data_IF_324498283885
#
_entry.id   IF_324498283885
#
_cell.length_a   1.000
_cell.length_b   1.000
_cell.length_c   1.000
_cell.angle_alpha   90.00
_cell.angle_beta   90.00
_cell.angle_gamma   90.00
#
_symmetry.space_group_name_H-M   'P 1'
#
loop_
_entity.id
_entity.type
_entity.pdbx_description
1 polymer ?
#
# COMPACT_ATOMS: atom_id res chain seq x y z
N UNK A 1 4.55 -22.12 0.21
CA UNK A 1 3.21 -21.89 1.01
C UNK A 1 2.33 -20.95 0.03
N UNK A 2 1.19 -21.16 0.46
CA UNK A 2 0.05 -19.98 -0.18
C UNK A 2 -1.13 -19.78 1.37
N UNK A 3 -1.05 -18.72 1.26
CA UNK A 3 -2.22 -18.21 2.45
C UNK A 3 -3.83 -17.43 1.75
N UNK A 4 -4.39 -17.66 1.82
CA UNK A 4 -5.91 -16.54 1.25
C UNK A 4 -6.56 -16.80 2.46
N UNK A 5 -7.05 -15.42 3.08
CA UNK A 5 -8.45 -14.75 3.76
C UNK A 5 -8.91 -13.94 3.11
N UNK A 6 -10.69 -14.66 3.27
CA UNK A 6 -10.98 -13.84 2.93
C UNK A 6 -12.65 -13.77 3.82
N UNK A 7 -13.65 -12.48 3.88
CA UNK A 7 -14.69 -12.35 4.62
C UNK A 7 -14.53 -11.69 6.06
N UNK A 8 -15.54 -12.01 6.53
CA UNK A 8 -15.35 -11.77 8.19
C UNK A 8 -14.78 -12.01 9.42
N UNK A 9 -13.64 -12.06 8.95
CA UNK A 9 -13.26 -12.59 9.91
C UNK A 9 -11.82 -11.52 10.27
N UNK A 10 -11.68 -11.66 12.13
CA UNK A 10 -11.02 -11.07 12.45
C UNK A 10 -9.79 -11.91 12.55
N UNK A 11 -8.75 -10.82 11.93
CA UNK A 11 -7.27 -11.46 12.04
C UNK A 11 -6.34 -10.63 13.28
N UNK A 12 -6.19 -12.01 14.03
CA UNK A 12 -5.07 -12.29 15.01
C UNK A 12 -4.82 -13.16 15.08
N UNK A 13 -3.43 -12.79 14.46
CA UNK A 13 -2.39 -14.03 14.33
C UNK A 13 -1.64 -14.45 15.57
N UNK A 14 -0.95 -15.65 15.57
CA UNK A 14 -0.35 -15.92 17.03
C UNK A 14 0.71 -15.03 16.91
N UNK A 15 1.53 -14.33 17.96
CA UNK A 15 2.55 -13.21 17.95
C UNK A 15 4.08 -14.77 17.79
N UNK A 16 3.66 -16.14 17.60
CA UNK A 16 5.21 -16.81 17.73
C UNK A 16 5.01 -17.78 16.34
N UNK A 17 5.69 -17.65 15.25
CA UNK A 17 4.98 -18.44 13.85
C UNK A 17 6.10 -18.44 12.74
N UNK A 18 7.35 -19.33 13.11
CA UNK A 18 8.08 -19.97 12.49
C UNK A 18 7.03 -21.02 11.33
N UNK A 19 5.95 -21.37 11.49
CA UNK A 19 5.14 -21.89 10.54
C UNK A 19 4.88 -21.07 9.46
N UNK A 20 5.13 -19.45 9.61
CA UNK A 20 4.86 -19.11 8.32
C UNK A 20 5.97 -18.98 7.14
N UNK A 21 7.36 -19.09 8.09
CA UNK A 21 8.78 -18.84 7.07
C UNK A 21 8.64 -19.03 5.70
N UNK A 22 7.77 -20.31 5.82
CA UNK A 22 7.94 -20.78 4.08
C UNK A 22 6.82 -19.93 3.20
N UNK A 23 6.27 -19.21 3.70
CA UNK A 23 4.88 -18.43 3.25
C UNK A 23 5.55 -17.67 1.83
N UNK A 24 5.27 -17.69 0.84
CA UNK A 24 5.72 -17.24 -0.88
C UNK A 24 4.45 -16.28 -0.97
N UNK A 25 3.03 -16.81 -0.72
CA UNK A 25 1.71 -15.70 -0.96
C UNK A 25 1.21 -15.45 -0.06
N UNK A 26 0.92 -14.37 -0.04
CA UNK A 26 -0.29 -13.89 1.07
C UNK A 26 -1.47 -13.44 0.28
N UNK A 27 -2.74 -13.44 0.50
CA UNK A 27 -3.79 -12.68 0.50
C UNK A 27 -4.82 -12.68 1.44
N UNK A 28 -5.06 -11.20 1.83
CA UNK A 28 -5.73 -10.95 3.09
C UNK A 28 -6.87 -9.92 2.57
N UNK A 29 -8.35 -10.15 2.63
CA UNK A 29 -9.24 -9.32 2.60
C UNK A 29 -10.07 -9.78 4.07
N UNK A 30 -9.54 -9.38 4.84
CA UNK A 30 -10.56 -9.41 6.61
C UNK A 30 -10.04 -7.72 7.38
N UNK A 31 -10.81 -8.34 8.62
CA UNK A 31 -10.86 -7.16 9.81
C UNK A 31 -9.50 -7.40 10.81
N UNK A 32 -8.34 -6.48 11.44
CA UNK A 32 -7.73 -6.47 12.28
C UNK A 32 -8.10 -6.66 13.47
N UNK A 33 -7.98 -7.49 14.23
CA UNK A 33 -8.01 -6.68 15.87
C UNK A 33 -7.36 -5.90 16.35
N UNK A 34 -5.98 -5.57 16.13
CA UNK A 34 -5.83 -4.47 16.91
C UNK A 34 -4.10 -3.55 15.56
N UNK A 35 -3.89 -2.33 15.86
CA UNK A 35 -2.93 -1.79 15.06
C UNK A 35 -1.50 -2.40 14.37
N UNK A 36 -1.40 -3.58 15.14
CA UNK A 36 0.39 -4.12 14.91
C UNK A 36 0.17 -5.71 14.55
N UNK A 37 -1.55 -6.05 14.46
CA UNK A 37 -1.43 -7.52 14.42
C UNK A 37 -0.94 -8.17 12.65
N UNK A 38 -1.01 -7.23 11.94
CA UNK A 38 -0.55 -7.16 10.46
C UNK A 38 0.55 -7.11 10.45
N UNK A 39 1.83 -6.19 11.03
CA UNK A 39 2.96 -5.93 11.20
C UNK A 39 3.75 -7.27 11.52
N UNK A 40 3.08 -7.71 12.68
CA UNK A 40 3.74 -8.65 13.38
C UNK A 40 3.78 -10.21 12.34
N UNK A 41 2.72 -10.10 11.79
CA UNK A 41 2.53 -11.33 11.15
C UNK A 41 3.31 -11.36 10.25
N UNK A 42 3.65 -9.94 8.87
CA UNK A 42 4.43 -9.65 8.29
C UNK A 42 5.65 -9.95 8.81
N UNK A 43 6.22 -9.77 9.99
CA UNK A 43 7.44 -9.79 10.07
C UNK A 43 8.28 -11.52 10.41
N UNK A 44 6.79 -12.44 10.66
CA UNK A 44 7.41 -13.67 10.48
C UNK A 44 7.40 -14.84 8.98
N UNK A 45 7.51 -13.58 8.18
CA UNK A 45 6.95 -14.11 6.43
C UNK A 45 8.09 -13.81 6.00
N UNK A 46 9.53 -14.07 5.89
CA UNK A 46 10.85 -13.37 5.59
C UNK A 46 11.05 -13.87 4.13
N UNK A 47 10.00 -15.20 3.81
CA UNK A 47 10.51 -15.47 2.28
C UNK A 47 8.96 -14.74 1.20
N UNK A 48 8.46 -14.10 1.65
CA UNK A 48 7.25 -13.56 0.64
C UNK A 48 7.31 -12.79 -0.27
N UNK A 49 6.66 -13.82 -1.52
CA UNK A 49 6.98 -12.56 -3.15
C UNK A 49 5.82 -12.34 -3.49
N UNK A 50 4.85 -12.54 -2.58
CA UNK A 50 3.30 -11.86 -3.33
C UNK A 50 2.69 -11.75 -1.62
N UNK A 51 2.05 -10.42 -2.10
CA UNK A 51 1.49 -9.61 -0.89
C UNK A 51 -0.02 -9.42 -1.12
N UNK A 52 -1.21 -9.14 -1.16
CA UNK A 52 -2.30 -8.59 -1.23
C UNK A 52 -3.01 -8.20 -0.09
N UNK A 53 -2.96 -7.01 0.00
CA UNK A 53 -3.87 -6.56 1.29
C UNK A 53 -5.10 -6.01 0.79
N UNK A 54 -6.35 -5.98 1.48
CA UNK A 54 -7.69 -5.64 1.20
C UNK A 54 -7.84 -5.12 2.44
N UNK A 55 -8.17 -3.55 2.88
CA UNK A 55 -8.40 -3.69 3.58
C UNK A 55 -9.98 -3.23 3.63
N UNK A 56 -11.09 -3.83 4.13
CA UNK A 56 -12.19 -3.98 4.54
C UNK A 56 -12.93 -2.28 4.78
N UNK A 57 -14.33 -1.84 4.19
CA UNK A 57 -14.74 -0.76 5.73
C UNK A 57 -15.76 -1.86 6.18
N UNK A 58 -15.21 -1.51 7.47
CA UNK A 58 -16.67 -2.43 8.33
C UNK A 58 -17.11 -0.88 9.30
N UNK A 59 -18.34 -0.54 9.10
CA UNK A 59 -18.58 0.72 9.98
C UNK A 59 -18.81 0.31 11.83
N UNK A 60 -19.07 -0.90 12.12
CA UNK A 60 -19.26 -1.30 13.25
C UNK A 60 -18.24 -1.91 13.84
N UNK A 61 -16.76 -2.26 13.19
CA UNK A 61 -14.96 -2.74 13.58
C UNK A 61 -14.53 -1.29 13.62
N UNK A 62 -14.60 -0.59 14.43
CA UNK A 62 -13.85 0.76 14.51
C UNK A 62 -12.69 0.22 16.05
N UNK A 63 -12.04 -0.25 16.01
CA UNK A 63 -10.45 -0.42 16.51
C UNK A 63 -10.51 0.92 16.58
N UNK A 64 -10.39 1.54 18.00
CA UNK A 64 -10.06 3.28 18.17
C UNK A 64 -8.33 3.68 17.59
N UNK A 65 -7.73 2.84 16.66
CA UNK A 65 -6.62 3.22 16.38
C UNK A 65 -6.06 3.04 14.88
N UNK A 66 -4.52 3.20 15.01
CA UNK A 66 -4.23 3.29 13.49
C UNK A 66 -3.59 2.06 12.83
N UNK A 67 -4.31 1.18 11.74
CA UNK A 67 -3.71 0.37 11.51
C UNK A 67 -2.27 1.00 10.92
N UNK A 68 -0.86 -0.30 11.30
CA UNK A 68 0.19 0.27 10.91
C UNK A 68 0.69 -0.97 9.82
N UNK A 69 0.56 -0.76 8.54
CA UNK A 69 0.88 -1.68 8.01
C UNK A 69 2.64 -1.45 7.38
N UNK A 70 3.64 -2.52 8.37
CA UNK A 70 4.56 -2.49 8.10
C UNK A 70 5.40 -3.72 7.16
N UNK A 71 5.78 -3.11 6.16
CA UNK A 71 6.67 -4.04 4.99
C UNK A 71 7.79 -4.37 4.71
N UNK A 72 8.50 -5.12 5.76
CA UNK A 72 10.08 -4.76 5.64
C UNK A 72 10.50 -6.05 5.06
N UNK A 73 10.10 -6.41 4.09
CA UNK A 73 10.21 -7.75 3.18
C UNK A 73 11.04 -7.56 2.25
N UNK A 74 12.38 -7.81 2.62
CA UNK A 74 13.40 -8.04 0.87
C UNK A 74 12.69 -8.44 -0.25
N UNK A 75 12.11 -9.93 -0.08
CA UNK A 75 12.23 -11.14 -1.19
C UNK A 75 10.80 -10.41 -1.61
N UNK A 76 10.08 -9.63 -1.45
CA UNK A 76 8.96 -9.15 -2.26
C UNK A 76 9.26 -8.72 -3.27
N UNK A 77 8.21 -9.21 -4.41
CA UNK A 77 8.54 -8.82 -5.62
C UNK A 77 7.21 -8.10 -6.02
N UNK A 78 5.74 -8.68 -5.86
CA UNK A 78 4.32 -7.76 -5.84
C UNK A 78 4.14 -7.24 -4.42
N UNK A 79 3.17 -6.15 -4.92
CA UNK A 79 2.66 -5.88 -3.49
C UNK A 79 1.27 -5.02 -4.22
N UNK A 80 0.47 -5.50 -4.14
CA UNK A 80 -1.27 -4.76 -4.22
C UNK A 80 -1.77 -4.14 -2.63
N UNK A 81 -2.10 -3.17 -2.51
CA UNK A 81 -2.54 -2.62 -0.84
C UNK A 81 -4.12 -1.68 -1.76
N UNK A 82 -4.77 -1.99 -1.26
CA UNK A 82 -6.35 -0.98 -1.54
C UNK A 82 -7.13 -1.33 -0.63
N UNK A 83 -7.02 -0.06 -0.12
CA UNK A 83 -8.32 0.15 1.15
C UNK A 83 -9.55 0.86 0.61
N UNK A 84 -10.50 0.62 1.21
CA UNK A 84 -11.56 1.14 0.53
C UNK A 84 -12.12 2.51 1.51
N UNK A 85 -13.60 3.61 0.81
CA UNK A 85 -13.28 4.80 1.31
C UNK A 85 -13.51 4.93 2.72
N UNK A 86 -13.51 4.58 3.52
CA UNK A 86 -13.77 4.62 5.14
C UNK A 86 -13.19 3.95 6.33
N UNK A 87 -11.84 3.66 5.33
CA UNK A 87 -11.11 3.00 6.61
C UNK A 87 -10.09 3.47 7.61
N UNK A 88 -10.05 3.06 9.05
CA UNK A 88 -9.71 3.76 10.20
C UNK A 88 -8.09 4.41 9.34
N UNK A 89 -7.34 5.40 9.93
CA UNK A 89 -6.07 6.30 9.60
C UNK A 89 -5.35 4.33 9.27
N UNK A 90 -4.65 4.94 8.90
CA UNK A 90 -3.29 3.43 8.35
C UNK A 90 -2.07 4.77 8.07
N UNK A 91 -0.95 4.11 8.62
CA UNK A 91 0.52 4.22 8.35
C UNK A 91 1.29 2.72 7.55
N UNK A 92 1.39 3.24 6.36
CA UNK A 92 1.99 2.00 5.64
C UNK A 92 3.52 2.86 5.49
N UNK A 93 4.24 1.94 5.76
CA UNK A 93 5.97 1.79 5.87
C UNK A 93 6.69 0.74 4.79
N UNK A 94 7.31 1.38 4.02
CA UNK A 94 8.03 0.11 2.87
C UNK A 94 9.20 -0.27 2.97
N UNK A 95 10.20 -1.11 2.91
CA UNK A 95 11.21 -1.12 2.58
C UNK A 95 11.46 -2.73 1.73
N UNK A 96 11.64 -2.69 0.75
CA UNK A 96 11.25 -3.53 -0.11
C UNK A 96 12.61 -3.90 -1.42
N UNK A 97 13.44 -3.86 -1.27
CA UNK A 97 13.96 -3.35 -2.32
C UNK A 97 13.97 -4.25 -3.55
N UNK A 98 13.50 -5.94 -3.23
CA UNK A 98 13.52 -6.27 -4.63
C UNK A 98 11.73 -6.63 -5.64
N UNK A 99 11.17 -5.52 -5.07
CA UNK A 99 9.63 -4.96 -5.39
C UNK A 99 9.42 -4.88 -6.73
N UNK A 100 8.99 -5.60 -7.87
CA UNK A 100 8.60 -5.14 -9.23
C UNK A 100 7.53 -4.79 -9.69
N UNK A 101 6.42 -4.99 -8.78
CA UNK A 101 5.14 -4.30 -9.16
C UNK A 101 4.58 -3.63 -7.62
N UNK A 102 4.13 -2.59 -7.72
CA UNK A 102 3.47 -2.02 -6.92
C UNK A 102 2.16 -1.55 -7.03
N UNK A 103 0.93 -2.01 -6.51
CA UNK A 103 -0.62 -1.23 -6.70
C UNK A 103 -0.67 -0.80 -5.30
N UNK A 104 -1.32 0.11 -5.49
CA UNK A 104 -2.08 0.79 -4.20
C UNK A 104 -3.06 2.01 -4.75
N UNK A 105 -3.93 1.48 -3.92
CA UNK A 105 -5.69 1.89 -4.20
C UNK A 105 -6.15 2.94 -3.22
N UNK A 106 -5.90 3.68 -3.13
CA UNK A 106 -7.08 4.42 -1.60
C UNK A 106 -6.36 5.67 -1.41
N UNK A 107 -7.00 6.61 0.06
CA UNK A 107 -6.61 7.75 0.33
C UNK A 107 -4.76 7.77 0.63
N UNK A 108 -4.31 8.52 0.60
CA UNK A 108 -3.29 9.29 0.81
C UNK A 108 -2.89 10.01 2.54
N UNK A 109 -2.39 9.54 3.28
CA UNK A 109 -2.43 9.76 4.97
C UNK A 109 -0.56 10.38 4.63
N UNK A 110 -0.62 11.34 5.65
CA UNK A 110 0.76 11.79 5.85
C UNK A 110 1.82 10.66 6.66
N UNK A 111 1.40 9.43 6.95
CA UNK A 111 1.76 8.57 7.57
C UNK A 111 2.58 7.25 6.42
N UNK A 112 2.30 7.83 4.84
CA UNK A 112 3.19 7.16 4.23
C UNK A 112 5.23 7.62 4.51
N UNK A 113 5.69 6.10 4.65
CA UNK A 113 7.23 6.00 4.69
C UNK A 113 7.32 5.03 3.38
N UNK A 114 7.97 5.34 2.69
CA UNK A 114 8.01 4.89 1.09
C UNK A 114 9.60 5.13 1.26
N UNK A 115 10.09 3.64 1.40
CA UNK A 115 11.79 3.87 0.53
C UNK A 115 12.29 3.50 -0.94
N UNK A 116 13.25 3.89 -1.16
CA UNK A 116 13.61 3.76 -2.74
C UNK A 116 13.37 2.55 -3.22
N UNK A 117 12.92 2.30 -3.83
CA UNK A 117 12.62 0.52 -4.57
C UNK A 117 12.94 0.15 -6.25
N UNK A 118 14.36 0.35 -5.95
CA UNK A 118 15.10 0.22 -7.08
C UNK A 118 14.76 -0.53 -8.18
N UNK A 119 14.08 -1.99 -7.79
CA UNK A 119 13.86 -2.66 -8.65
C UNK A 119 12.73 -2.90 -9.38
N UNK A 120 11.97 -1.62 -8.82
CA UNK A 120 10.28 -1.37 -9.36
C UNK A 120 10.18 -1.45 -11.04
N UNK A 121 9.36 -1.58 -11.47
CA UNK A 121 9.37 -2.06 -13.17
C UNK A 121 8.04 -1.24 -13.47
N UNK A 122 7.06 -1.81 -12.35
CA UNK A 122 5.12 -0.84 -12.92
C UNK A 122 4.58 -0.62 -11.53
N UNK A 123 3.82 0.28 -11.89
CA UNK A 123 3.56 0.35 -10.87
C UNK A 123 1.95 1.18 -11.24
N UNK A 124 0.80 0.89 -10.09
CA UNK A 124 -1.13 1.07 -10.49
C UNK A 124 -1.17 1.79 -9.18
N UNK A 125 -0.81 3.81 -9.32
CA UNK A 125 -1.54 4.39 -8.64
C UNK A 125 -3.00 4.65 -8.60
N UNK A 126 -3.99 4.80 -7.88
CA UNK A 126 -5.54 5.14 -7.50
C UNK A 126 -5.41 5.69 -6.35
N UNK A 127 -5.61 7.19 -6.51
CA UNK A 127 -5.60 8.02 -5.33
C UNK A 127 -7.26 8.45 -5.31
N UNK A 128 -7.75 8.25 -3.92
CA UNK A 128 -8.78 8.95 -3.97
C UNK A 128 -8.88 10.17 -3.24
N UNK A 129 -9.78 10.94 -3.44
CA UNK A 129 -9.60 12.31 -2.63
C UNK A 129 -10.85 12.36 -1.15
N UNK A 130 -9.88 12.69 -0.12
CA UNK A 130 -11.01 13.08 0.96
C UNK A 130 -10.37 14.38 1.44
N UNK A 131 -11.71 14.46 2.60
CA UNK A 131 -11.65 16.28 3.18
C UNK A 131 -10.35 16.77 4.00
N UNK A 132 -9.50 16.73 3.12
CA UNK A 132 -8.22 17.74 3.57
C UNK A 132 -7.99 18.92 2.76
N UNK A 133 -7.22 19.55 3.33
CA UNK A 133 -6.84 21.18 2.42
C UNK A 133 -5.95 20.26 1.68
N UNK A 134 -6.26 21.35 0.48
CA UNK A 134 -5.28 21.15 -0.88
C UNK A 134 -4.05 20.20 -0.62
N UNK A 135 -3.35 21.53 -0.58
CA UNK A 135 -1.98 21.69 -0.01
C UNK A 135 -1.19 20.55 0.96
N UNK A 136 -2.00 19.96 1.57
CA UNK A 136 -1.99 18.51 2.79
C UNK A 136 -1.99 17.70 1.72
N UNK A 137 -2.78 17.39 0.65
CA UNK A 137 -2.63 16.09 -0.10
C UNK A 137 -1.65 16.52 -1.19
N UNK A 138 -1.50 17.54 -1.96
CA UNK A 138 -0.49 17.57 -2.63
C UNK A 138 0.78 17.30 -1.90
N UNK A 139 1.18 17.50 -0.74
CA UNK A 139 2.61 17.15 0.00
C UNK A 139 2.44 15.87 0.26
N UNK A 140 1.47 14.96 0.43
CA UNK A 140 0.99 13.86 0.75
C UNK A 140 1.44 13.12 -0.69
N UNK A 141 0.46 13.61 -1.85
CA UNK A 141 0.51 12.78 -2.96
C UNK A 141 2.52 12.74 -3.65
N UNK A 142 2.88 13.83 -3.14
CA UNK A 142 4.09 14.00 -3.61
C UNK A 142 5.12 13.30 -2.88
N UNK A 143 5.35 13.35 -1.80
CA UNK A 143 6.07 12.02 -0.87
C UNK A 143 5.92 10.89 -1.41
N UNK A 144 4.35 10.32 -1.51
CA UNK A 144 4.24 8.94 -1.91
C UNK A 144 4.46 8.68 -3.18
N UNK A 145 4.84 9.48 -3.96
CA UNK A 145 5.11 9.14 -5.33
C UNK A 145 7.14 8.81 -5.62
N UNK A 146 7.64 10.14 -5.24
CA UNK A 146 8.71 10.33 -5.46
C UNK A 146 9.58 9.01 -5.37
N UNK A 147 9.46 8.24 -4.58
CA UNK A 147 10.37 7.02 -4.69
C UNK A 147 9.79 6.06 -5.86
N UNK A 148 8.69 6.63 -6.58
CA UNK A 148 8.38 5.96 -8.20
C UNK A 148 9.00 6.57 -9.32
N UNK A 149 10.26 7.43 -8.69
CA UNK A 149 10.50 7.98 -10.37
C UNK A 149 11.25 7.00 -11.48
N UNK A 150 11.93 5.84 -11.07
CA UNK A 150 12.16 4.87 -11.39
C UNK A 150 12.12 3.67 -12.31
N UNK A 151 10.22 4.14 -12.54
CA UNK A 151 8.93 2.82 -12.92
C UNK A 151 9.34 2.94 -14.45
N UNK A 152 9.24 1.70 -15.04
CA UNK A 152 9.04 1.87 -16.51
C UNK A 152 7.92 2.33 -16.58
N UNK A 153 6.74 1.75 -15.70
CA UNK A 153 5.47 1.79 -16.51
C UNK A 153 4.57 2.21 -15.24
N UNK A 154 3.74 3.60 -15.35
CA UNK A 154 3.27 4.13 -14.10
C UNK A 154 1.81 4.31 -14.75
N UNK A 155 0.82 3.90 -13.99
CA UNK A 155 -0.65 4.13 -13.90
C UNK A 155 -0.92 5.09 -12.89
N UNK A 156 -1.17 6.07 -13.29
CA UNK A 156 -2.30 7.39 -12.32
C UNK A 156 -3.92 7.34 -12.58
N UNK A 157 -4.23 6.89 -11.61
CA UNK A 157 -5.74 7.24 -11.54
C UNK A 157 -5.88 8.31 -10.50
N UNK A 158 -6.47 9.54 -10.54
CA UNK A 158 -6.28 10.64 -9.57
C UNK A 158 -8.04 11.41 -9.48
N UNK A 159 -8.46 11.43 -8.91
CA UNK A 159 -10.18 11.94 -8.89
C UNK A 159 -10.09 13.41 -8.59
N UNK A 160 -8.88 13.95 -8.52
CA UNK A 160 -8.83 15.60 -8.47
C UNK A 160 -7.97 16.02 -9.70
N UNK A 161 -8.75 17.67 -9.72
CA UNK A 161 -7.57 18.05 -11.22
C UNK A 161 -6.51 18.67 -10.61
N UNK A 162 -6.54 18.96 -9.15
CA UNK A 162 -5.26 19.72 -8.52
C UNK A 162 -4.20 19.05 -8.47
N UNK A 163 -4.35 17.79 -7.79
CA UNK A 163 -2.96 16.41 -7.48
C UNK A 163 -2.70 16.21 -9.41
N UNK A 164 -3.08 16.72 -10.27
CA UNK A 164 -2.76 16.47 -11.56
C UNK A 164 -1.91 17.38 -12.15
N UNK A 165 -2.21 18.58 -11.95
CA UNK A 165 -0.96 19.15 -11.97
C UNK A 165 0.59 19.17 -11.55
N UNK A 166 0.48 19.31 -10.17
CA UNK A 166 1.88 19.12 -9.66
C UNK A 166 2.62 17.72 -9.71
N UNK A 167 1.64 16.54 -9.47
CA UNK A 167 2.14 15.25 -9.99
C UNK A 167 2.58 15.06 -11.48
N UNK A 168 1.89 15.35 -12.18
CA UNK A 168 2.33 15.80 -13.67
C UNK A 168 3.53 16.56 -14.09
N UNK A 169 4.05 17.58 -13.28
CA UNK A 169 5.39 18.42 -13.55
C UNK A 169 6.10 17.54 -12.87
N UNK A 170 6.51 16.90 -11.32
CA UNK A 170 7.14 15.61 -10.60
C UNK A 170 7.49 14.71 -11.73
N UNK A 171 6.35 14.07 -12.63
CA UNK A 171 7.07 12.70 -13.50
C UNK A 171 6.90 13.17 -14.96
N UNK A 172 7.07 14.15 -15.42
CA UNK A 172 7.54 14.60 -16.65
C UNK A 172 8.70 13.99 -16.88
N UNK A 173 9.42 14.15 -16.49
CA UNK A 173 10.93 13.83 -16.33
C UNK A 173 11.15 12.31 -16.54
N UNK A 174 10.85 11.74 -15.89
CA UNK A 174 11.66 10.25 -15.45
C UNK A 174 10.80 8.45 -16.01
N UNK A 175 9.58 8.71 -16.31
CA UNK A 175 8.49 7.66 -16.95
C UNK A 175 8.95 7.44 -18.42
N UNK A 176 8.47 5.95 -18.98
CA UNK A 176 9.18 5.70 -20.13
C UNK A 176 7.39 5.85 -20.44
N UNK A 177 6.59 5.15 -20.00
CA UNK A 177 5.10 5.03 -20.20
C UNK A 177 4.42 5.28 -19.31
N UNK A 178 3.74 6.92 -19.44
CA UNK A 178 2.78 7.38 -18.54
C UNK A 178 1.59 7.15 -19.10
N UNK A 179 0.76 6.52 -18.18
CA UNK A 179 -1.04 6.55 -18.58
C UNK A 179 -1.95 7.40 -17.04
N UNK A 180 -2.42 8.69 -17.69
CA UNK A 180 -3.57 9.32 -16.65
C UNK A 180 -4.54 8.51 -16.69
N UNK A 181 -5.43 7.80 -16.31
CA UNK A 181 -7.30 7.67 -16.22
C UNK A 181 -7.63 8.87 -15.47
N UNK A 182 -8.18 9.61 -16.31
CA UNK A 182 -9.45 10.81 -15.54
C UNK A 182 -10.87 10.07 -15.32
N UNK A 183 -11.08 9.63 -14.08
CA UNK A 183 -12.47 10.21 -14.08
C UNK A 183 -13.09 11.03 -13.38
#
# INVERSE_FOLDING_TARGET
>A
MVLKLEGAIIFNPPRYGSEFAGLKLLKLNVLYANEDSLSTFLAACPVLQDLTLEIPFDPDFVFGGKLNIIVLIPTLKRFHCCSFFSTPPYKLQMNTPALKYFCFKGRLTNDFVVENMPSLVESVIGVQEYDVSLEDYANSARDFIRPLYNVKSLELSVDTAVVRLEVFEMLCFSCIKFTILIK
#
